data_IF_608220531924
#
_entry.id   IF_608220531924
#
_cell.length_a   1.000
_cell.length_b   1.000
_cell.length_c   1.000
_cell.angle_alpha   90.00
_cell.angle_beta   90.00
_cell.angle_gamma   90.00
#
_symmetry.space_group_name_H-M   'P 1'
#
loop_
_entity.id
_entity.type
_entity.pdbx_description
1 polymer ?
#
# COMPACT_ATOMS: atom_id res chain seq x y z
N UNK A 1 3.36 -6.65 -14.78
CA UNK A 1 3.26 -7.27 -13.03
C UNK A 1 2.84 -8.50 -13.58
N UNK A 2 2.81 -9.60 -12.64
CA UNK A 2 1.69 -10.48 -12.51
C UNK A 2 0.73 -10.47 -12.38
N UNK A 3 -0.29 -9.94 -12.70
CA UNK A 3 -1.81 -9.37 -12.44
C UNK A 3 -2.84 -10.59 -12.18
N UNK A 4 -2.45 -11.77 -12.88
CA UNK A 4 -3.59 -12.71 -12.56
C UNK A 4 -3.60 -13.42 -11.16
N UNK A 5 -2.21 -13.70 -10.92
CA UNK A 5 -1.01 -14.37 -9.59
C UNK A 5 -1.60 -13.48 -8.54
N UNK A 6 -1.09 -12.16 -8.82
CA UNK A 6 -1.51 -11.31 -7.96
C UNK A 6 -2.83 -11.17 -7.95
N UNK A 7 -4.00 -11.17 -8.51
CA UNK A 7 -5.07 -10.92 -7.97
C UNK A 7 -5.65 -12.45 -6.84
N UNK A 8 -5.42 -13.85 -7.55
CA UNK A 8 -5.49 -15.08 -7.19
C UNK A 8 -4.74 -14.91 -5.43
N UNK A 9 -4.27 -14.57 -5.35
CA UNK A 9 -3.09 -14.28 -3.69
C UNK A 9 -4.03 -13.43 -2.99
N UNK A 10 -4.27 -12.08 -3.88
CA UNK A 10 -5.07 -10.93 -2.81
C UNK A 10 -6.23 -11.62 -2.26
N UNK A 11 -6.87 -12.69 -3.12
CA UNK A 11 -8.37 -13.27 -2.75
C UNK A 11 -8.16 -13.58 -1.73
N UNK A 12 -6.65 -15.12 -1.63
CA UNK A 12 -6.62 -15.81 -0.60
C UNK A 12 -6.36 -15.16 0.38
N UNK A 13 -5.71 -13.83 0.54
CA UNK A 13 -5.51 -13.14 1.94
C UNK A 13 -6.35 -11.89 2.22
N UNK A 14 -7.38 -11.89 1.85
CA UNK A 14 -8.73 -11.09 2.75
C UNK A 14 -9.33 -9.85 1.45
N UNK A 15 -8.25 -9.49 0.83
CA UNK A 15 -9.25 -8.71 -0.38
C UNK A 15 -10.05 -9.46 -1.18
N UNK A 16 -11.27 -9.54 -0.26
CA UNK A 16 -12.69 -10.54 -0.66
C UNK A 16 -13.59 -9.74 -2.02
N UNK A 17 -13.72 -8.31 -1.87
CA UNK A 17 -14.43 -7.66 -2.89
C UNK A 17 -13.84 -7.34 -4.06
N UNK A 18 -14.45 -7.32 -5.42
CA UNK A 18 -13.74 -6.72 -6.48
C UNK A 18 -13.53 -5.73 -6.65
N UNK A 19 -14.23 -4.59 -5.60
CA UNK A 19 -13.86 -2.99 -5.88
C UNK A 19 -12.05 -3.21 -4.98
N UNK A 20 -11.95 -4.05 -4.02
CA UNK A 20 -10.70 -3.82 -3.33
C UNK A 20 -9.59 -4.50 -4.18
N UNK A 21 -9.90 -5.31 -4.63
CA UNK A 21 -8.97 -5.88 -5.56
C UNK A 21 -8.75 -5.07 -6.91
N UNK A 22 -9.88 -4.80 -7.27
CA UNK A 22 -9.38 -3.32 -8.85
C UNK A 22 -8.80 -2.53 -8.14
N UNK A 23 -8.87 -1.80 -6.77
CA UNK A 23 -8.23 -0.94 -7.03
C UNK A 23 -6.63 -1.08 -6.37
N UNK A 24 -6.08 -2.13 -5.92
CA UNK A 24 -4.86 -2.62 -5.37
C UNK A 24 -3.95 -3.23 -6.87
N UNK A 25 -4.63 -3.56 -7.88
CA UNK A 25 -4.43 -3.94 -9.09
C UNK A 25 -3.96 -2.80 -9.60
N UNK A 26 -4.91 -1.73 -10.05
CA UNK A 26 -4.76 -0.87 -10.72
C UNK A 26 -3.91 0.09 -9.97
N UNK A 27 -3.47 0.33 -9.06
CA UNK A 27 -2.19 1.02 -8.34
C UNK A 27 -0.81 0.72 -8.46
N UNK A 28 -0.96 -1.03 -8.67
CA UNK A 28 0.65 -1.63 -8.66
C UNK A 28 0.59 -1.26 -10.69
N UNK A 29 -0.57 -1.33 -11.30
CA UNK A 29 -0.58 -1.41 -12.69
C UNK A 29 0.18 0.22 -13.26
N UNK A 30 -0.67 1.33 -12.69
CA UNK A 30 -0.37 2.60 -12.75
C UNK A 30 1.46 2.73 -12.20
N UNK A 31 1.79 2.49 -11.46
CA UNK A 31 2.93 2.46 -10.26
C UNK A 31 4.18 1.56 -11.80
N UNK A 32 3.63 0.53 -12.17
CA UNK A 32 4.39 -0.41 -13.08
C UNK A 32 4.35 0.76 -14.72
N UNK A 33 3.53 1.33 -15.09
CA UNK A 33 3.43 2.03 -16.06
C UNK A 33 4.04 3.09 -16.41
N UNK A 34 4.56 3.73 -14.77
CA UNK A 34 5.30 5.22 -14.43
C UNK A 34 6.76 4.80 -13.98
N UNK A 35 7.15 3.69 -13.97
CA UNK A 35 8.41 3.56 -13.27
C UNK A 35 9.77 4.49 -13.87
N UNK A 36 9.66 4.55 -15.13
CA UNK A 36 10.82 5.56 -15.63
C UNK A 36 10.54 6.67 -14.94
N UNK A 37 9.20 7.72 -14.58
CA UNK A 37 9.05 8.89 -14.35
C UNK A 37 8.93 8.70 -13.14
N UNK A 38 9.04 7.24 -12.74
CA UNK A 38 9.42 7.64 -10.97
C UNK A 38 10.94 7.14 -11.03
N UNK A 39 11.71 7.31 -11.56
CA UNK A 39 13.02 7.22 -11.64
C UNK A 39 13.57 5.95 -11.19
N UNK A 40 12.44 5.20 -11.84
CA UNK A 40 13.67 3.49 -11.61
C UNK A 40 14.25 3.41 -13.29
N UNK A 41 15.16 2.72 -12.79
CA UNK A 41 15.85 2.23 -14.23
C UNK A 41 15.54 0.76 -14.79
N UNK A 42 14.19 0.13 -13.79
CA UNK A 42 14.18 -1.26 -14.30
C UNK A 42 13.14 -0.66 -15.26
N UNK A 43 12.71 -2.00 -16.14
CA UNK A 43 11.86 -2.48 -16.92
C UNK A 43 10.71 -3.09 -16.56
N UNK A 44 10.54 -3.34 -16.28
CA UNK A 44 9.28 -4.09 -14.88
C UNK A 44 9.05 -4.26 -13.00
N UNK A 45 8.22 -4.21 -12.45
CA UNK A 45 8.24 -4.71 -11.23
C UNK A 45 9.00 -5.18 -10.83
N UNK A 46 9.05 -6.55 -11.37
CA UNK A 46 9.86 -7.71 -11.05
C UNK A 46 11.48 -7.16 -10.81
N UNK A 47 11.82 -6.82 -11.72
CA UNK A 47 13.20 -6.25 -12.06
C UNK A 47 14.07 -5.20 -10.70
N UNK A 48 12.77 -4.28 -10.64
CA UNK A 48 12.41 -2.75 -9.53
C UNK A 48 13.07 -3.69 -8.07
N UNK A 49 11.88 -5.33 -7.73
CA UNK A 49 11.72 -5.63 -6.47
C UNK A 49 13.10 -6.43 -6.60
N UNK A 50 13.67 -7.30 -7.25
CA UNK A 50 14.90 -7.77 -7.55
C UNK A 50 16.07 -6.79 -6.92
N UNK A 51 15.88 -5.55 -7.27
CA UNK A 51 17.24 -4.84 -7.51
C UNK A 51 17.47 -4.38 -5.73
N UNK A 52 16.09 -3.73 -5.54
CA UNK A 52 16.16 -3.42 -3.92
C UNK A 52 14.63 -3.73 -2.98
N UNK A 53 14.24 -4.50 -3.10
CA UNK A 53 12.86 -4.61 -2.63
C UNK A 53 11.73 -3.67 -2.42
N UNK A 54 11.71 -2.97 -3.65
CA UNK A 54 10.89 -1.09 -3.88
C UNK A 54 11.13 -0.47 -3.20
N UNK A 55 12.31 -0.36 -2.47
CA UNK A 55 13.09 0.13 -1.23
C UNK A 55 12.84 2.00 -1.62
N UNK A 56 13.21 1.85 -3.00
CA UNK A 56 13.57 3.34 -3.93
C UNK A 56 12.45 3.87 -4.31
N UNK A 57 11.22 2.64 -4.93
CA UNK A 57 9.84 3.01 -5.64
C UNK A 57 8.99 3.46 -4.12
N UNK A 58 9.45 3.19 -2.99
CA UNK A 58 8.55 3.34 -1.91
C UNK A 58 8.84 4.53 -1.07
N UNK A 59 10.12 4.90 -1.41
CA UNK A 59 10.52 6.23 -1.29
C UNK A 59 10.15 7.14 -1.82
N UNK A 60 10.17 7.24 -3.50
CA UNK A 60 9.83 7.80 -4.45
C UNK A 60 7.92 8.43 -3.93
N UNK A 61 7.04 7.07 -4.02
CA UNK A 61 5.79 7.35 -3.63
C UNK A 61 5.75 8.53 -2.48
N UNK A 62 6.59 8.28 -1.17
CA UNK A 62 6.73 8.74 0.00
C UNK A 62 6.89 10.28 -0.08
N UNK A 63 8.00 10.59 -1.00
CA UNK A 63 8.11 12.13 -1.60
C UNK A 63 6.81 12.84 -2.37
N UNK A 64 6.36 12.35 -3.23
CA UNK A 64 5.49 12.77 -3.74
C UNK A 64 4.21 12.80 -3.26
N UNK A 65 3.76 11.91 -1.90
CA UNK A 65 3.18 11.94 -0.67
C UNK A 65 3.55 13.32 0.06
N UNK A 66 4.83 13.82 0.27
CA UNK A 66 4.70 14.94 1.02
C UNK A 66 5.19 16.29 0.13
N UNK A 67 5.27 16.27 -0.93
CA UNK A 67 4.76 17.42 -2.05
C UNK A 67 3.16 17.63 -1.99
N UNK A 68 2.47 16.65 -2.00
CA UNK A 68 1.03 16.94 -1.99
C UNK A 68 0.68 17.61 -0.43
N UNK A 69 1.15 16.84 0.21
CA UNK A 69 1.13 17.90 1.68
C UNK A 69 1.23 19.32 1.80
N UNK A 70 2.35 19.17 0.97
CA UNK A 70 2.72 20.91 0.94
C UNK A 70 2.27 21.69 -0.41
N UNK A 71 0.86 21.23 -0.73
CA UNK A 71 0.42 21.88 -2.10
C UNK A 71 0.91 21.61 -3.53
N UNK A 72 2.37 20.60 -3.44
CA UNK A 72 2.85 20.13 -4.72
C UNK A 72 2.10 19.57 -5.32
N UNK A 73 2.51 19.11 -6.72
CA UNK A 73 1.50 18.53 -7.45
C UNK A 73 1.88 17.14 -8.30
N UNK A 74 3.48 16.60 -7.62
CA UNK A 74 4.08 15.61 -8.13
C UNK A 74 3.28 14.82 -8.13
N UNK A 75 2.25 14.58 -7.72
CA UNK A 75 0.79 13.31 -7.56
C UNK A 75 0.38 13.07 -9.25
N UNK A 76 0.22 14.30 -9.73
CA UNK A 76 -0.29 13.93 -11.03
C UNK A 76 0.42 13.07 -12.16
N UNK A 77 1.45 12.66 -11.35
CA UNK A 77 2.45 11.93 -12.51
C UNK A 77 1.22 10.35 -12.16
N UNK A 78 0.70 10.01 -10.98
CA UNK A 78 0.35 8.94 -10.98
C UNK A 78 -0.88 8.98 -10.88
N UNK A 79 -1.53 10.40 -10.75
CA UNK A 79 -3.55 10.46 -10.61
C UNK A 79 -3.63 11.57 -10.95
N UNK A 80 -3.29 12.14 -12.24
CA UNK A 80 -3.66 13.10 -12.63
C UNK A 80 -5.11 13.80 -12.36
N UNK A 81 -5.96 13.06 -12.50
CA UNK A 81 -7.68 13.65 -11.72
C UNK A 81 -7.52 13.69 -10.07
N UNK A 82 -6.82 13.54 -9.60
CA UNK A 82 -7.19 12.97 -7.89
C UNK A 82 -7.62 14.30 -7.14
N UNK A 83 -8.45 14.48 -6.61
CA UNK A 83 -8.83 15.70 -5.41
C UNK A 83 -8.35 15.40 -4.32
N UNK A 84 -7.29 13.69 -3.68
CA UNK A 84 -7.54 13.24 -2.55
C UNK A 84 -6.02 12.80 -2.39
N UNK A 85 -5.02 13.19 -3.11
CA UNK A 85 -3.64 12.73 -3.26
C UNK A 85 -2.94 11.99 -2.00
N UNK A 86 -3.16 12.80 -0.91
CA UNK A 86 -2.37 12.56 0.05
C UNK A 86 -2.34 10.87 0.93
N UNK A 87 -4.11 10.77 0.93
CA UNK A 87 -4.46 9.13 1.39
C UNK A 87 -3.84 8.58 0.37
N UNK A 88 -4.59 8.38 -0.61
CA UNK A 88 -4.49 7.33 -2.07
C UNK A 88 -2.67 7.00 -1.94
N UNK A 89 -1.94 8.20 -2.47
CA UNK A 89 -0.79 7.89 -2.05
C UNK A 89 0.10 6.85 -0.92
N UNK A 90 -0.46 6.82 0.02
CA UNK A 90 -0.09 6.04 1.11
C UNK A 90 -0.90 4.69 1.14
N UNK A 91 -2.14 5.11 0.41
CA UNK A 91 -2.70 3.08 0.02
C UNK A 91 -1.87 2.63 -0.84
N UNK A 92 -0.92 3.40 -1.85
CA UNK A 92 -0.45 2.80 -3.12
C UNK A 92 0.91 2.69 -2.27
N UNK A 93 1.33 3.29 -1.58
CA UNK A 93 2.96 2.30 -1.28
C UNK A 93 2.71 1.67 -0.12
N UNK A 94 1.54 1.36 0.19
CA UNK A 94 1.23 -0.28 1.22
C UNK A 94 0.93 -1.22 0.24
N UNK A 95 0.38 -1.14 -1.20
CA UNK A 95 0.02 -1.93 -2.14
C UNK A 95 1.19 -2.47 -2.84
N UNK A 96 1.80 -1.41 -2.92
CA UNK A 96 3.36 -1.90 -3.65
C UNK A 96 4.31 -2.83 -3.19
N UNK A 97 3.75 -2.55 -1.53
CA UNK A 97 4.71 -3.55 -0.45
C UNK A 97 4.14 -4.67 -0.58
N UNK A 98 2.60 -4.86 -0.52
CA UNK A 98 1.94 -6.56 -0.87
C UNK A 98 2.73 -7.16 -1.92
N UNK A 99 2.57 -6.53 -3.29
CA UNK A 99 3.10 -7.05 -4.34
C UNK A 99 4.24 -7.16 -4.40
N UNK A 100 4.93 -6.14 -3.65
CA UNK A 100 6.44 -7.20 -3.20
C UNK A 100 6.89 -8.17 -2.25
N UNK A 101 5.88 -8.62 -1.04
CA UNK A 101 5.60 -9.83 -0.68
C UNK A 101 5.09 -10.88 -1.46
N UNK A 102 4.11 -10.69 -2.52
CA UNK A 102 3.71 -11.64 -3.24
C UNK A 102 5.23 -12.13 -4.14
N UNK A 103 5.72 -11.04 -4.45
CA UNK A 103 7.12 -11.63 -5.20
C UNK A 103 8.41 -12.03 -4.60
N UNK A 104 8.24 -12.21 -3.30
CA UNK A 104 9.39 -12.68 -2.36
C UNK A 104 9.05 -13.68 -1.90
N UNK A 105 7.51 -14.23 -2.27
CA UNK A 105 6.73 -15.64 -1.22
C UNK A 105 6.44 -15.49 0.03
N UNK A 106 6.63 -13.81 0.38
CA UNK A 106 6.67 -13.55 2.42
C UNK A 106 5.08 -14.11 2.62
N UNK A 107 4.17 -13.97 3.39
CA UNK A 107 3.10 -14.84 3.54
C UNK A 107 2.87 -13.54 4.95
N UNK A 108 3.46 -13.07 5.32
CA UNK A 108 3.40 -12.37 6.51
C UNK A 108 2.35 -11.25 7.01
N UNK A 109 1.09 -11.22 7.30
CA UNK A 109 -0.20 -10.48 6.84
C UNK A 109 0.34 -9.41 8.09
N UNK A 110 0.90 -9.90 9.13
CA UNK A 110 1.49 -9.07 10.44
C UNK A 110 2.15 -7.97 10.10
N UNK A 111 2.83 -8.31 9.05
CA UNK A 111 4.41 -6.97 8.42
C UNK A 111 3.43 -6.23 7.45
N UNK A 112 2.67 -6.75 7.33
CA UNK A 112 1.33 -5.39 6.38
C UNK A 112 0.68 -4.35 6.86
N UNK A 113 0.34 -4.84 7.99
CA UNK A 113 -0.68 -4.25 9.54
C UNK A 113 0.74 -3.42 9.76
N UNK A 114 2.08 -3.75 9.76
CA UNK A 114 2.78 -3.17 10.70
C UNK A 114 3.38 -2.04 10.17
N UNK A 115 3.82 -2.16 8.86
CA UNK A 115 3.84 -0.80 7.91
C UNK A 115 3.15 0.15 7.41
N UNK A 116 1.77 -0.40 7.53
CA UNK A 116 0.27 0.03 7.30
C UNK A 116 0.23 1.13 8.12
N UNK A 117 0.62 0.75 9.78
CA UNK A 117 -0.10 1.48 11.00
C UNK A 117 1.50 2.53 11.25
N UNK A 118 3.00 1.98 10.64
CA UNK A 118 3.62 2.89 10.45
C UNK A 118 3.83 4.15 9.71
N UNK A 119 3.13 4.18 8.70
CA UNK A 119 3.08 5.02 7.73
C UNK A 119 2.03 5.77 7.44
N UNK A 120 0.89 5.82 8.17
CA UNK A 120 -0.26 6.07 7.89
C UNK A 120 -0.95 7.18 9.22
N UNK A 121 -0.70 5.92 10.70
CA UNK A 121 -1.15 6.55 11.66
C UNK A 121 0.76 6.96 12.70
N UNK A 122 1.44 6.31 12.85
CA UNK A 122 2.48 6.37 13.95
C UNK A 122 3.13 8.01 12.80
N UNK A 123 3.61 7.82 11.87
CA UNK A 123 4.95 8.78 11.09
C UNK A 123 3.97 9.93 10.96
N UNK A 124 2.69 10.05 10.64
CA UNK A 124 1.95 11.56 10.73
C UNK A 124 1.48 11.91 12.05
N UNK A 125 1.74 11.30 13.10
CA UNK A 125 1.97 11.56 14.30
C UNK A 125 2.73 11.57 15.12
N UNK A 126 3.95 11.50 14.57
CA UNK A 126 5.50 11.96 14.74
C UNK A 126 5.80 13.65 14.36
N UNK A 127 5.35 13.35 13.22
CA UNK A 127 5.42 14.61 12.26
C UNK A 127 4.56 16.24 13.16
N UNK A 128 3.44 15.73 13.65
CA UNK A 128 2.57 16.43 14.59
C UNK A 128 2.98 16.90 15.86
N UNK A 129 4.11 15.89 16.30
CA UNK A 129 4.60 16.09 17.86
C UNK A 129 3.64 15.18 18.81
N UNK A 130 3.26 14.31 18.36
CA UNK A 130 2.40 13.58 19.12
C UNK A 130 2.91 12.73 19.58
N UNK A 131 2.82 12.31 20.92
CA UNK A 131 3.59 11.07 22.11
C UNK A 131 3.13 10.00 21.65
N UNK A 132 1.97 9.63 21.22
CA UNK A 132 1.19 8.57 21.07
C UNK A 132 -0.19 8.37 20.05
N UNK A 133 -0.38 7.40 19.06
CA UNK A 133 -1.76 7.05 18.64
C UNK A 133 -2.52 6.54 19.01
N UNK A 134 -3.51 6.60 19.01
CA UNK A 134 -5.15 5.56 18.86
C UNK A 134 -5.25 4.79 17.44
N UNK A 135 -4.55 3.70 17.33
CA UNK A 135 -5.09 2.61 16.40
C UNK A 135 -5.92 1.89 16.45
N UNK A 136 -7.56 2.23 15.60
CA UNK A 136 -8.66 1.63 16.22
C UNK A 136 -8.51 0.56 14.55
N UNK A 137 -8.48 -0.70 15.56
CA UNK A 137 -8.85 -2.30 14.57
C UNK A 137 -9.70 -2.00 13.22
N UNK A 138 -11.32 -1.55 13.81
CA UNK A 138 -11.87 -1.75 12.94
C UNK A 138 -12.07 -0.80 11.50
N UNK A 139 -11.70 0.64 11.80
CA UNK A 139 -11.52 1.27 10.67
C UNK A 139 -9.85 0.99 10.19
N UNK A 140 -8.78 0.51 10.94
CA UNK A 140 -7.65 -0.01 10.45
C UNK A 140 -7.62 -1.22 9.17
N UNK A 141 -8.76 -2.07 9.78
CA UNK A 141 -9.13 -3.51 8.56
C UNK A 141 -9.62 -2.64 7.48
N UNK A 142 -10.72 -2.08 7.61
CA UNK A 142 -11.34 -1.57 6.50
C UNK A 142 -10.82 -0.63 5.39
N UNK A 143 -9.30 0.52 6.32
CA UNK A 143 -8.58 0.70 5.12
C UNK A 143 -7.60 -0.14 4.55
N UNK A 144 -7.29 -1.03 5.06
CA UNK A 144 -6.43 -1.86 4.61
C UNK A 144 -6.96 -2.97 3.44
N UNK A 145 -8.49 -2.96 3.60
CA UNK A 145 -9.36 -4.29 3.50
C UNK A 145 -9.21 -5.65 3.35
N UNK A 146 -8.74 -5.56 4.91
CA UNK A 146 -8.88 -6.37 6.07
C UNK A 146 -9.76 -7.11 6.57
N UNK A 147 -10.03 -8.37 5.50
CA UNK A 147 -11.63 -8.41 6.13
C UNK A 147 -11.51 -9.16 7.73
N UNK A 148 -12.20 -9.11 8.67
CA UNK A 148 -12.33 -9.80 9.92
C UNK A 148 -12.08 -11.15 9.61
N UNK A 149 -11.24 -12.25 9.89
CA UNK A 149 -11.36 -13.29 10.25
C UNK A 149 -11.21 -13.16 11.76
N UNK A 150 -11.90 -12.59 12.41
CA UNK A 150 -12.15 -13.49 13.85
C UNK A 150 -13.26 -14.65 13.47
N UNK A 151 -12.39 -15.54 13.90
CA UNK A 151 -13.63 -17.12 14.28
C UNK A 151 -14.36 -16.77 15.45
N UNK A 152 -15.55 -16.77 15.49
CA UNK A 152 -16.40 -16.35 16.95
C UNK A 152 -16.38 -17.83 17.09
N UNK A 153 -15.09 -17.96 17.79
CA UNK A 153 -14.97 -19.04 18.77
C UNK A 153 -14.46 -18.55 19.85
N UNK A 154 -15.04 -18.16 21.16
CA UNK A 154 -15.41 -18.69 22.82
C UNK A 154 -16.25 -17.87 23.24
N UNK A 155 -17.58 -18.17 23.40
CA UNK A 155 -18.41 -17.84 24.45
C UNK A 155 -18.93 -19.16 25.28
N UNK A 156 -18.62 -20.39 25.80
CA UNK A 156 -19.05 -20.74 26.87
C UNK A 156 -19.50 -20.43 27.85
N UNK A 157 -20.53 -20.25 28.70
CA UNK A 157 -20.36 -21.41 29.56
C UNK A 157 -21.39 -22.48 29.17
#
# INVERSE_FOLDING_TARGET
MLEVEFREWLEIRGAKTQASLNSRIYAVKTIEKNLAALGSPHANLDAAYKADGFTQLRQRIKQIRRDAKDNGDDYRLLMPDSEQPFNRLSNWNSWLGQYGRFLGGDDSQADDIRDYVLENYITPARERGDASVTVVVGPLNNEMGLNMAWPEHLSGP
#
